data_IF_080356551831
#
_entry.id   IF_080356551831
#
_cell.length_a   1.000
_cell.length_b   1.000
_cell.length_c   1.000
_cell.angle_alpha   90.00
_cell.angle_beta   90.00
_cell.angle_gamma   90.00
#
_symmetry.space_group_name_H-M   'P 1'
#
loop_
_entity.id
_entity.type
_entity.pdbx_description
1 polymer ?
#
# COMPACT_ATOMS: atom_id res chain seq x y z
N UNK A 1 10.12 -3.80 -25.90
CA UNK A 1 8.69 -4.22 -26.15
C UNK A 1 7.98 -2.81 -26.21
N UNK A 2 6.85 -3.64 -26.86
CA UNK A 2 5.48 -2.31 -27.24
C UNK A 2 4.69 -2.05 -25.94
N UNK A 3 3.95 -0.84 -25.98
CA UNK A 3 3.51 -1.07 -24.47
C UNK A 3 1.89 -0.09 -25.25
N UNK A 4 1.16 -0.31 -25.21
CA UNK A 4 -0.87 0.34 -24.92
C UNK A 4 -0.97 1.10 -23.70
N UNK A 5 -1.82 2.35 -23.65
CA UNK A 5 -2.22 2.53 -22.55
C UNK A 5 -3.62 2.79 -23.25
N UNK A 6 -4.41 2.40 -22.16
CA UNK A 6 -6.24 2.44 -22.22
C UNK A 6 -6.14 3.14 -20.93
N UNK A 7 -6.64 4.73 -20.66
CA UNK A 7 -6.67 5.41 -19.64
C UNK A 7 -8.18 5.64 -19.56
N UNK A 8 -9.02 5.48 -18.49
CA UNK A 8 -10.25 6.38 -17.84
C UNK A 8 -9.95 7.01 -17.08
N UNK A 9 -10.23 8.27 -17.35
CA UNK A 9 -9.68 9.82 -16.86
C UNK A 9 -10.56 10.18 -15.96
N UNK A 10 -11.81 10.10 -16.12
CA UNK A 10 -12.90 9.83 -14.75
C UNK A 10 -13.02 8.77 -13.89
N UNK A 11 -12.08 7.86 -13.63
CA UNK A 11 -11.72 6.98 -12.63
C UNK A 11 -11.12 7.54 -12.15
N UNK A 12 -9.75 7.55 -12.87
CA UNK A 12 -8.17 8.02 -12.08
C UNK A 12 -7.87 9.54 -12.71
N UNK A 13 -8.74 10.26 -12.32
CA UNK A 13 -8.13 11.28 -12.75
C UNK A 13 -6.64 11.94 -12.30
N UNK A 14 -6.08 12.78 -13.72
CA UNK A 14 -4.83 13.26 -12.60
C UNK A 14 -4.99 13.78 -12.01
N UNK A 15 -3.87 14.44 -10.93
CA UNK A 15 -4.13 15.68 -10.32
C UNK A 15 -3.39 16.98 -11.56
N UNK A 16 -3.89 17.85 -10.86
CA UNK A 16 -3.95 19.00 -11.40
C UNK A 16 -1.87 19.69 -11.54
N UNK A 17 -1.15 18.75 -11.92
CA UNK A 17 0.03 18.94 -11.84
C UNK A 17 0.40 18.34 -13.03
N UNK A 18 1.52 19.35 -13.75
CA UNK A 18 1.53 19.24 -15.20
C UNK A 18 2.34 18.15 -15.70
N UNK A 19 3.19 17.18 -14.44
CA UNK A 19 4.09 16.33 -14.53
C UNK A 19 4.48 14.65 -14.59
N UNK A 20 2.29 14.91 -13.99
CA UNK A 20 1.62 13.21 -13.46
C UNK A 20 1.52 12.33 -15.03
N UNK A 21 1.12 12.95 -16.34
CA UNK A 21 0.81 12.43 -16.94
C UNK A 21 2.18 11.71 -17.92
N UNK A 22 3.62 12.58 -17.64
CA UNK A 22 4.89 12.06 -18.02
C UNK A 22 5.09 11.05 -16.65
N UNK A 23 5.18 11.28 -15.21
CA UNK A 23 5.70 10.44 -14.54
C UNK A 23 5.06 8.78 -15.05
N UNK A 24 3.71 8.75 -15.99
CA UNK A 24 3.20 7.47 -15.29
C UNK A 24 3.73 7.01 -16.80
N UNK A 25 4.11 7.49 -18.05
CA UNK A 25 4.38 7.04 -19.21
C UNK A 25 5.66 6.87 -18.84
N UNK A 26 6.63 7.23 -18.21
CA UNK A 26 7.63 7.06 -17.57
C UNK A 26 8.10 5.60 -17.13
N UNK A 27 6.86 5.57 -15.95
CA UNK A 27 6.86 4.52 -15.03
C UNK A 27 6.77 3.03 -16.12
N UNK A 28 5.99 3.01 -16.89
CA UNK A 28 5.36 2.34 -17.42
C UNK A 28 6.48 1.84 -18.79
N UNK A 29 7.01 2.13 -19.00
CA UNK A 29 8.22 2.33 -20.20
C UNK A 29 9.36 1.81 -20.03
N UNK A 30 9.61 1.66 -19.00
CA UNK A 30 10.80 1.82 -17.92
C UNK A 30 11.65 0.48 -18.89
N UNK A 31 10.84 -0.33 -19.47
CA UNK A 31 11.17 -1.64 -20.65
C UNK A 31 10.80 -1.63 -21.34
N UNK A 32 10.43 -0.71 -21.85
CA UNK A 32 9.79 -0.41 -23.21
C UNK A 32 9.60 0.74 -24.04
N UNK A 33 8.55 0.69 -24.80
CA UNK A 33 8.32 2.13 -25.23
C UNK A 33 7.07 2.03 -25.47
N UNK A 34 6.24 3.36 -25.46
CA UNK A 34 5.14 3.70 -26.05
C UNK A 34 4.70 3.48 -27.44
N UNK A 35 3.79 2.70 -27.89
CA UNK A 35 3.28 2.80 -28.99
C UNK A 35 2.59 3.14 -29.69
N UNK A 36 1.40 3.10 -28.22
CA UNK A 36 -0.28 3.42 -28.04
C UNK A 36 -0.45 3.89 -27.31
N UNK A 37 -1.88 5.04 -26.93
CA UNK A 37 -1.87 5.50 -25.73
C UNK A 37 -3.60 6.38 -26.15
N UNK A 38 -4.39 6.13 -24.91
CA UNK A 38 -6.05 6.80 -25.29
C UNK A 38 -6.35 6.75 -24.11
N UNK A 39 -6.73 8.24 -24.14
CA UNK A 39 -7.59 8.56 -23.25
C UNK A 39 -9.21 8.73 -22.78
N UNK A 40 -9.83 8.09 -22.14
CA UNK A 40 -11.61 8.30 -22.34
C UNK A 40 -12.14 8.97 -21.68
N UNK A 41 -13.03 9.73 -21.96
CA UNK A 41 -13.88 10.55 -20.83
C UNK A 41 -14.65 11.52 -21.19
N UNK A 42 -16.02 12.48 -20.68
CA UNK A 42 -16.06 13.29 -21.55
C UNK A 42 -15.57 14.62 -21.07
N UNK A 43 -14.84 15.38 -22.36
CA UNK A 43 -14.06 16.01 -22.39
C UNK A 43 -14.90 17.59 -21.85
N UNK A 44 -15.90 17.83 -22.08
CA UNK A 44 -16.59 19.16 -21.87
C UNK A 44 -16.84 19.43 -20.29
N UNK A 45 -16.53 17.89 -19.52
CA UNK A 45 -16.39 18.06 -17.64
C UNK A 45 -15.50 19.02 -17.55
N UNK A 46 -15.51 20.15 -16.90
CA UNK A 46 -14.74 20.83 -15.85
C UNK A 46 -13.90 20.36 -15.23
N UNK A 47 -14.17 19.29 -14.58
CA UNK A 47 -12.83 18.68 -14.02
C UNK A 47 -11.82 17.92 -14.67
N UNK A 48 -11.74 17.75 -15.74
CA UNK A 48 -10.94 16.95 -16.72
C UNK A 48 -10.59 17.86 -18.09
N UNK A 49 -11.25 18.54 -18.25
CA UNK A 49 -11.07 19.32 -19.41
C UNK A 49 -9.52 20.36 -19.79
N UNK A 50 -9.03 20.82 -18.66
CA UNK A 50 -8.00 21.18 -18.88
C UNK A 50 -6.61 19.80 -18.44
N UNK A 51 -7.19 18.64 -18.62
CA UNK A 51 -5.94 17.67 -18.86
C UNK A 51 -5.91 17.51 -19.97
N UNK A 52 -7.03 17.50 -20.83
CA UNK A 52 -6.66 17.43 -22.24
C UNK A 52 -5.67 17.40 -23.24
N UNK A 53 -4.95 19.11 -23.09
CA UNK A 53 -3.84 19.82 -23.96
C UNK A 53 -2.62 18.75 -23.60
N UNK A 54 -2.66 18.62 -21.96
CA UNK A 54 -1.49 17.70 -21.61
C UNK A 54 -1.29 16.28 -21.73
N UNK A 55 -2.51 15.38 -21.87
CA UNK A 55 -2.47 14.29 -22.65
C UNK A 55 -2.03 14.38 -23.94
N UNK A 56 -3.07 15.56 -24.94
CA UNK A 56 -2.57 15.58 -25.99
C UNK A 56 -1.23 15.66 -26.59
N UNK A 57 -0.47 16.24 -25.58
CA UNK A 57 1.11 16.71 -26.18
C UNK A 57 1.86 15.78 -25.41
N UNK A 58 1.19 14.81 -24.99
CA UNK A 58 2.05 13.35 -24.32
C UNK A 58 1.47 12.14 -25.45
N UNK A 59 0.89 12.61 -26.90
CA UNK A 59 0.76 11.41 -27.77
C UNK A 59 -0.31 10.50 -27.16
N UNK A 60 -1.17 11.10 -26.15
CA UNK A 60 -2.91 10.30 -26.15
C UNK A 60 -3.89 10.49 -27.35
N UNK A 61 -4.38 9.87 -27.75
CA UNK A 61 -5.97 10.02 -28.19
C UNK A 61 -6.81 10.24 -27.53
N UNK A 62 -7.45 11.52 -27.49
CA UNK A 62 -8.55 11.61 -26.72
C UNK A 62 -10.08 11.24 -27.48
N UNK A 63 -10.56 9.91 -26.94
CA UNK A 63 -11.75 9.61 -27.18
C UNK A 63 -13.12 10.39 -26.24
N UNK A 64 -14.03 10.96 -27.21
CA UNK A 64 -14.90 11.73 -26.57
C UNK A 64 -15.87 11.26 -25.93
N UNK A 65 -16.42 10.69 -24.90
CA UNK A 65 -17.86 10.11 -24.46
C UNK A 65 -18.59 11.36 -23.75
N UNK A 66 -19.45 11.37 -24.42
CA UNK A 66 -20.86 12.44 -23.80
C UNK A 66 -21.36 12.34 -23.22
N UNK A 67 -21.59 12.86 -22.23
CA UNK A 67 -22.81 12.15 -21.27
C UNK A 67 -24.05 12.11 -21.75
N UNK A 68 -24.23 10.41 -21.66
CA UNK A 68 -25.58 10.40 -22.08
C UNK A 68 -26.72 9.62 -20.72
N UNK A 69 -28.19 9.04 -21.13
CA UNK A 69 -28.99 9.05 -19.52
C UNK A 69 -28.06 7.33 -19.62
N UNK A 70 -27.08 6.78 -20.27
CA UNK A 70 -26.77 5.71 -20.05
C UNK A 70 -25.70 5.60 -19.07
N UNK A 71 -25.55 4.83 -17.85
CA UNK A 71 -24.72 4.52 -17.22
C UNK A 71 -23.61 3.61 -18.39
N UNK A 72 -22.24 3.79 -17.57
CA UNK A 72 -21.15 2.56 -18.37
C UNK A 72 -21.06 3.05 -20.19
N UNK A 73 -21.26 4.21 -20.36
CA UNK A 73 -20.73 4.20 -22.07
C UNK A 73 -19.39 4.50 -22.27
N UNK A 74 -18.47 5.14 -20.82
CA UNK A 74 -16.79 4.98 -21.10
C UNK A 74 -16.80 3.75 -21.36
N UNK A 75 -16.88 2.87 -20.18
CA UNK A 75 -16.65 1.39 -19.75
C UNK A 75 -16.57 0.67 -21.00
N UNK A 76 -17.97 0.69 -21.91
CA UNK A 76 -18.15 0.15 -23.19
C UNK A 76 -17.37 0.60 -24.67
N UNK A 77 -17.31 1.43 -24.63
CA UNK A 77 -15.78 2.39 -25.54
C UNK A 77 -14.70 1.76 -25.06
N UNK A 78 -13.97 2.07 -23.96
CA UNK A 78 -13.14 1.81 -23.85
C UNK A 78 -12.82 -0.19 -24.43
N UNK A 79 -13.40 -0.61 -23.66
CA UNK A 79 -13.43 -2.00 -24.04
C UNK A 79 -13.91 -2.57 -25.39
N UNK A 80 -14.32 -1.69 -26.21
CA UNK A 80 -14.39 -1.83 -27.68
C UNK A 80 -13.07 -1.99 -28.35
N UNK A 81 -12.18 -0.49 -27.64
CA UNK A 81 -11.35 0.27 -28.41
C UNK A 81 -9.93 -1.13 -28.60
N UNK A 82 -9.86 -0.85 -26.81
CA UNK A 82 -9.27 -1.93 -25.93
C UNK A 82 -9.07 -3.43 -26.84
N UNK A 83 -10.15 -4.52 -27.19
CA UNK A 83 -10.10 -5.09 -28.25
C UNK A 83 -9.56 -5.05 -29.89
N UNK A 84 -10.05 -3.97 -30.50
CA UNK A 84 -9.84 -3.81 -31.56
C UNK A 84 -7.98 -3.63 -31.89
N UNK A 85 -7.57 -2.80 -30.58
CA UNK A 85 -5.94 -2.50 -30.41
C UNK A 85 -5.21 -3.88 -30.74
N UNK A 86 -5.99 -5.26 -29.87
CA UNK A 86 -5.09 -6.33 -30.29
C UNK A 86 -5.02 -6.74 -31.80
N UNK A 87 -6.30 -6.74 -32.39
CA UNK A 87 -5.97 -7.06 -34.15
C UNK A 87 -5.19 -5.69 -34.75
N UNK A 88 -5.35 -4.63 -34.40
CA UNK A 88 -4.65 -3.40 -35.11
C UNK A 88 -3.34 -3.45 -34.95
N UNK A 89 -3.08 -3.87 -33.58
CA UNK A 89 -1.65 -3.46 -33.35
C UNK A 89 -1.13 -4.68 -32.72
N UNK A 90 -1.09 -5.75 -33.43
CA UNK A 90 -0.63 -7.38 -32.78
C UNK A 90 0.64 -7.15 -32.07
N UNK A 91 1.86 -6.14 -32.45
CA UNK A 91 2.91 -5.76 -32.16
C UNK A 91 3.25 -5.25 -30.62
N UNK A 92 1.73 -5.06 -30.31
CA UNK A 92 1.62 -4.07 -28.67
C UNK A 92 2.05 -5.94 -28.05
N UNK A 93 3.19 -5.34 -27.04
CA UNK A 93 2.93 -6.62 -26.31
C UNK A 93 2.38 -6.57 -24.85
N UNK A 94 2.22 -5.60 -24.46
CA UNK A 94 1.67 -4.96 -22.77
C UNK A 94 0.76 -3.85 -22.80
N UNK A 95 -0.71 -3.86 -22.32
CA UNK A 95 -1.56 -3.20 -21.91
C UNK A 95 -1.38 -2.76 -20.90
N UNK A 96 -1.79 -1.34 -20.71
CA UNK A 96 -1.90 -0.74 -19.05
C UNK A 96 -2.71 -0.16 -19.34
N UNK A 97 -3.74 -0.67 -18.32
CA UNK A 97 -5.10 -0.08 -18.07
C UNK A 97 -4.92 0.72 -16.67
N UNK A 98 -5.43 2.34 -17.34
CA UNK A 98 -5.27 3.54 -16.48
C UNK A 98 -6.72 3.22 -15.37
N UNK A 99 -7.04 2.30 -14.45
CA UNK A 99 -8.55 2.45 -13.76
C UNK A 99 -8.62 1.46 -12.92
N UNK A 100 -9.49 1.81 -11.90
CA UNK A 100 -10.02 0.89 -10.74
C UNK A 100 -11.21 -0.09 -11.03
N UNK A 101 -12.04 0.06 -11.85
CA UNK A 101 -13.20 -0.12 -12.18
C UNK A 101 -13.07 -2.05 -12.69
N UNK A 102 -13.49 -2.53 -11.58
CA UNK A 102 -13.79 -3.99 -11.83
C UNK A 102 -14.71 -4.64 -13.05
N UNK A 103 -15.51 -3.63 -13.90
CA UNK A 103 -16.18 -4.28 -15.09
C UNK A 103 -14.88 -4.05 -16.05
N UNK A 104 -13.84 -3.70 -16.29
CA UNK A 104 -13.02 -3.60 -17.42
C UNK A 104 -12.27 -5.65 -17.29
N UNK A 105 -12.78 -6.07 -15.97
CA UNK A 105 -11.98 -7.73 -16.33
C UNK A 105 -11.70 -8.32 -17.69
N UNK A 106 -12.84 -8.58 -18.18
CA UNK A 106 -13.24 -8.89 -19.91
C UNK A 106 -12.17 -8.41 -20.41
N UNK A 107 -12.08 -7.28 -19.95
CA UNK A 107 -11.08 -6.54 -21.28
C UNK A 107 -9.53 -6.98 -20.86
N UNK A 108 -9.42 -7.30 -19.41
CA UNK A 108 -7.96 -8.36 -19.38
C UNK A 108 -7.82 -9.73 -19.32
N UNK A 109 -9.04 -10.52 -19.66
CA UNK A 109 -8.63 -11.66 -19.70
C UNK A 109 -8.74 -11.43 -21.53
N UNK A 110 -9.26 -10.39 -22.43
CA UNK A 110 -9.17 -10.65 -23.79
C UNK A 110 -7.86 -10.63 -23.77
N UNK A 111 -7.13 -9.66 -23.66
CA UNK A 111 -5.66 -9.57 -23.72
C UNK A 111 -4.75 -10.60 -23.09
N UNK A 112 -5.03 -11.36 -22.00
CA UNK A 112 -4.79 -12.31 -21.64
C UNK A 112 -4.21 -13.91 -22.94
N UNK A 113 -5.87 -14.11 -23.19
CA UNK A 113 -6.34 -14.59 -24.13
C UNK A 113 -5.31 -14.61 -25.47
N UNK A 114 -5.08 -13.13 -25.91
CA UNK A 114 -4.56 -13.15 -26.73
C UNK A 114 -2.41 -12.59 -26.36
N UNK A 115 -2.40 -13.41 -25.28
CA UNK A 115 -1.04 -13.16 -24.86
C UNK A 115 -0.13 -12.00 -24.45
N UNK A 116 -1.09 -11.18 -24.24
CA UNK A 116 -0.44 -10.00 -23.80
C UNK A 116 -0.11 -9.83 -22.45
N UNK A 117 0.48 -9.14 -21.84
CA UNK A 117 1.23 -8.44 -21.07
C UNK A 117 0.07 -7.68 -20.25
N UNK A 118 -0.42 -7.37 -19.40
CA UNK A 118 -1.56 -6.89 -18.27
C UNK A 118 -1.13 -5.86 -17.32
N UNK A 119 -1.06 -4.72 -17.21
CA UNK A 119 -0.92 -3.80 -16.16
C UNK A 119 -1.98 -3.00 -15.78
N UNK A 120 -2.32 -2.57 -14.60
CA UNK A 120 -2.91 -1.71 -13.79
C UNK A 120 -2.78 -0.80 -13.62
N UNK A 121 -2.83 0.30 -13.32
CA UNK A 121 -3.09 1.60 -12.60
C UNK A 121 -4.13 2.28 -12.00
N UNK A 122 -4.46 1.88 -10.72
CA UNK A 122 -5.20 2.78 -9.83
C UNK A 122 -5.49 3.53 -8.98
N UNK A 123 -6.14 4.19 -8.33
CA UNK A 123 -6.22 4.62 -6.50
C UNK A 123 -6.50 3.37 -5.84
N UNK A 124 -5.75 3.06 -5.21
CA UNK A 124 -5.72 1.34 -4.30
C UNK A 124 -6.90 1.55 -3.04
N UNK A 125 -6.69 3.00 -2.79
CA UNK A 125 -7.88 3.49 -1.61
C UNK A 125 -9.28 3.70 -1.65
N UNK A 126 -9.46 4.26 -3.22
CA UNK A 126 -10.72 5.13 -3.51
C UNK A 126 -11.79 3.58 -4.49
N UNK A 127 -11.28 3.20 -5.66
CA UNK A 127 -11.89 2.63 -6.25
C UNK A 127 -11.36 1.14 -7.11
N UNK A 128 -10.54 0.68 -6.25
CA UNK A 128 -9.37 -0.25 -7.02
C UNK A 128 -10.57 -1.83 -6.76
N UNK A 129 -11.17 -2.25 -7.50
CA UNK A 129 -11.70 -3.48 -7.32
C UNK A 129 -10.62 -4.42 -7.26
N UNK A 130 -10.85 -5.44 -6.60
CA UNK A 130 -9.72 -6.49 -5.67
C UNK A 130 -9.98 -7.55 -6.98
N UNK A 131 -10.67 -7.60 -7.77
CA UNK A 131 -10.77 -9.09 -8.71
C UNK A 131 -10.34 -8.62 -9.98
N UNK A 132 -10.15 -7.28 -10.46
CA UNK A 132 -9.47 -6.84 -11.12
C UNK A 132 -7.93 -6.84 -11.07
N UNK A 133 -7.60 -6.74 -10.26
CA UNK A 133 -6.07 -6.50 -9.37
C UNK A 133 -5.49 -7.70 -9.15
N UNK A 134 -6.65 -8.82 -9.12
CA UNK A 134 -6.20 -10.36 -8.80
C UNK A 134 -6.28 -10.96 -10.40
N UNK A 135 -6.82 -10.40 -11.69
CA UNK A 135 -6.18 -10.66 -12.85
C UNK A 135 -5.20 -9.79 -13.75
N UNK A 136 -4.41 -8.77 -13.20
CA UNK A 136 -3.56 -7.86 -14.09
C UNK A 136 -2.37 -8.86 -13.57
N UNK A 137 -1.19 -8.94 -14.19
CA UNK A 137 -0.42 -9.81 -14.53
C UNK A 137 0.98 -8.97 -13.54
N UNK A 138 0.58 -7.48 -13.46
CA UNK A 138 1.19 -6.51 -12.70
C UNK A 138 0.01 -5.29 -12.39
N UNK A 139 0.37 -4.49 -10.73
CA UNK A 139 -0.16 -4.01 -10.70
C UNK A 139 0.46 -2.60 -10.07
N UNK A 140 0.44 -0.83 -9.73
CA UNK A 140 0.49 0.14 -9.25
C UNK A 140 -0.59 0.73 -8.77
N UNK A 141 -0.40 1.38 -7.37
CA UNK A 141 -1.08 2.51 -6.98
C UNK A 141 -0.40 3.95 -7.57
N UNK A 142 -1.16 4.82 -7.83
CA UNK A 142 -1.38 6.23 -8.89
C UNK A 142 -0.69 6.76 -7.97
N UNK A 143 -0.35 6.59 -6.61
CA UNK A 143 -0.53 7.75 -5.76
C UNK A 143 0.83 7.35 -5.59
N UNK A 144 1.94 6.20 -5.47
CA UNK A 144 3.37 5.98 -5.51
C UNK A 144 4.03 6.56 -6.40
N UNK A 145 3.44 6.63 -7.64
CA UNK A 145 3.76 7.91 -8.70
C UNK A 145 3.96 9.27 -8.29
N UNK A 146 3.16 9.67 -7.64
CA UNK A 146 2.80 11.14 -7.50
C UNK A 146 3.85 11.55 -6.26
N UNK A 147 3.89 10.82 -5.04
CA UNK A 147 5.23 10.58 -4.29
C UNK A 147 6.38 10.36 -4.82
N UNK A 148 6.84 9.92 -5.34
CA UNK A 148 7.89 9.65 -6.21
C UNK A 148 8.71 10.89 -6.87
N UNK A 149 7.16 11.62 -7.46
CA UNK A 149 7.53 13.11 -8.21
C UNK A 149 8.01 14.17 -7.11
N UNK A 150 7.07 13.92 -5.98
CA UNK A 150 7.35 14.90 -5.53
C UNK A 150 8.68 15.01 -4.56
N UNK A 151 9.26 14.11 -4.30
CA UNK A 151 10.44 13.92 -3.83
C UNK A 151 11.25 14.23 -4.91
N UNK A 152 11.24 14.33 -6.42
CA UNK A 152 12.05 14.68 -7.35
C UNK A 152 12.30 16.42 -7.11
N UNK A 153 11.40 16.90 -6.76
CA UNK A 153 10.73 18.77 -6.88
C UNK A 153 11.23 18.62 -5.57
N UNK A 154 11.74 18.41 -4.43
CA UNK A 154 12.32 18.98 -3.04
C UNK A 154 13.69 18.97 -3.17
N UNK A 155 14.51 18.47 -4.35
CA UNK A 155 16.20 17.82 -3.71
C UNK A 155 16.56 18.88 -5.04
N UNK A 156 17.20 20.05 -4.03
CA UNK A 156 18.30 20.86 -5.18
C UNK A 156 19.80 20.01 -5.15
N UNK A 157 20.11 20.60 -5.98
CA UNK A 157 21.92 20.26 -7.12
C UNK A 157 22.45 19.39 -5.89
N UNK A 158 22.36 18.09 -5.13
CA UNK A 158 23.35 17.30 -5.07
C UNK A 158 23.15 15.83 -4.47
N UNK A 159 22.49 15.23 -5.90
CA UNK A 159 22.66 13.61 -5.28
C UNK A 159 21.83 12.79 -6.52
N UNK A 160 22.85 13.09 -7.48
CA UNK A 160 22.94 12.12 -8.80
C UNK A 160 23.09 10.78 -8.42
N UNK A 161 23.92 10.50 -7.57
CA UNK A 161 23.92 8.92 -7.48
C UNK A 161 23.65 8.50 -5.83
N UNK A 162 22.33 7.33 -5.70
CA UNK A 162 22.28 6.76 -4.89
C UNK A 162 20.66 6.55 -4.50
N UNK A 163 20.10 6.79 -5.06
CA UNK A 163 18.80 6.45 -4.99
C UNK A 163 19.00 4.53 -4.41
N UNK A 164 19.10 3.87 -3.93
CA UNK A 164 19.50 2.84 -3.00
C UNK A 164 18.03 2.71 -3.16
N UNK A 165 17.31 2.15 -4.11
CA UNK A 165 15.80 1.24 -3.40
C UNK A 165 16.14 0.78 -2.23
N UNK A 166 15.73 1.52 -1.43
CA UNK A 166 15.35 0.83 0.07
C UNK A 166 14.78 -0.20 0.34
N UNK A 167 15.16 -1.30 0.38
CA UNK A 167 14.42 -3.06 0.24
C UNK A 167 13.43 -2.72 1.39
N UNK A 168 12.47 -3.18 1.19
CA UNK A 168 11.68 -3.39 2.58
C UNK A 168 12.19 -4.47 3.50
N UNK A 169 11.96 -4.10 4.41
CA UNK A 169 12.56 -5.02 5.47
C UNK A 169 11.27 -6.00 6.24
N UNK A 170 12.01 -6.75 6.70
CA UNK A 170 10.88 -7.49 7.25
C UNK A 170 9.81 -6.93 8.45
N UNK A 171 10.76 -6.48 9.36
CA UNK A 171 9.70 -5.67 10.29
C UNK A 171 8.68 -4.77 9.27
N UNK A 172 8.77 -4.26 8.69
CA UNK A 172 8.13 -2.99 7.72
C UNK A 172 6.94 -4.15 7.01
N UNK A 173 7.60 -5.21 6.71
CA UNK A 173 6.32 -6.14 5.98
C UNK A 173 5.57 -7.24 6.98
N UNK A 174 6.21 -7.08 7.93
CA UNK A 174 4.74 -7.56 9.19
C UNK A 174 4.33 -6.62 9.55
N UNK A 175 4.08 -5.18 9.73
CA UNK A 175 3.41 -4.11 9.98
C UNK A 175 2.35 -4.11 8.94
N UNK A 176 2.85 -3.79 7.44
CA UNK A 176 1.96 -4.18 6.39
C UNK A 176 1.14 -5.30 6.51
N UNK A 177 1.55 -6.49 6.99
CA UNK A 177 1.12 -7.57 7.33
C UNK A 177 -0.54 -7.59 8.37
N UNK A 178 -0.25 -6.91 8.76
CA UNK A 178 -1.01 -6.78 9.93
C UNK A 178 -2.09 -5.71 9.81
N UNK A 179 -1.80 -4.46 9.09
CA UNK A 179 -2.87 -3.57 8.72
C UNK A 179 -3.47 -4.11 7.28
N UNK A 180 -3.26 -4.80 6.72
CA UNK A 180 -4.16 -5.60 5.41
C UNK A 180 -4.59 -6.61 6.34
N UNK A 181 -4.53 -7.10 7.17
CA UNK A 181 -5.30 -7.84 7.88
C UNK A 181 -6.24 -6.99 8.77
N UNK A 182 -5.99 -6.25 9.35
CA UNK A 182 -6.73 -4.46 9.89
C UNK A 182 -7.74 -4.04 8.61
N UNK A 183 -7.46 -3.87 7.95
CA UNK A 183 -8.55 -3.52 6.95
C UNK A 183 -9.58 -4.33 6.49
N UNK A 184 -9.24 -5.56 6.12
CA UNK A 184 -10.37 -6.86 5.89
C UNK A 184 -11.40 -6.78 7.49
N UNK A 185 -11.48 -6.40 8.54
CA UNK A 185 -11.85 -6.64 9.41
C UNK A 185 -12.66 -5.03 9.86
N UNK A 186 -12.10 -3.90 9.41
CA UNK A 186 -12.71 -2.71 9.10
C UNK A 186 -14.35 -3.04 8.07
N UNK A 187 -13.91 -3.27 7.00
CA UNK A 187 -14.46 -4.15 5.30
C UNK A 187 -15.42 -4.85 6.12
N UNK A 188 -15.91 -5.69 6.91
CA UNK A 188 -16.67 -6.86 7.41
C UNK A 188 -16.04 -7.84 6.56
N UNK A 189 -15.17 -8.31 6.19
CA UNK A 189 -14.98 -9.52 5.46
C UNK A 189 -13.78 -10.33 5.94
N UNK A 190 -14.09 -11.26 5.45
CA UNK A 190 -13.05 -12.56 6.10
C UNK A 190 -12.10 -12.55 5.39
N UNK A 191 -10.46 -12.31 6.41
CA UNK A 191 -9.58 -12.19 6.03
C UNK A 191 -8.51 -13.87 5.40
N UNK A 192 -9.20 -14.27 3.71
CA UNK A 192 -8.09 -15.07 3.76
C UNK A 192 -6.88 -15.24 3.24
N UNK A 193 -6.16 -16.28 3.66
CA UNK A 193 -4.62 -15.92 3.57
C UNK A 193 -4.08 -15.28 1.51
N UNK A 194 -4.63 -15.86 0.98
CA UNK A 194 -4.61 -15.34 -0.58
C UNK A 194 -4.25 -13.99 -0.63
N UNK A 195 -5.83 -13.75 -0.02
CA UNK A 195 -6.62 -12.45 -0.20
C UNK A 195 -5.34 -10.87 0.72
N UNK A 196 -5.44 -11.46 1.52
CA UNK A 196 -3.96 -10.87 2.40
C UNK A 196 -3.00 -10.45 1.90
N UNK A 197 -2.41 -12.03 1.13
CA UNK A 197 -0.90 -11.27 0.16
C UNK A 197 -1.64 -9.76 -1.23
N UNK A 198 -2.41 -10.55 -1.73
CA UNK A 198 -3.05 -9.30 -2.54
C UNK A 198 -3.11 -7.74 -1.48
N UNK A 199 -3.49 -7.61 -0.91
CA UNK A 199 -4.12 -6.67 0.01
C UNK A 199 -2.60 -6.07 0.60
N UNK A 200 -1.31 -6.47 1.05
CA UNK A 200 -0.28 -6.71 0.99
C UNK A 200 0.31 -5.71 0.26
N UNK A 201 0.33 -6.23 -0.97
CA UNK A 201 0.85 -5.98 -2.68
C UNK A 201 0.27 -4.22 -2.52
N UNK A 202 -0.91 -4.04 -2.46
CA UNK A 202 -1.62 -3.15 -3.05
C UNK A 202 -1.72 -2.08 -1.71
N UNK A 203 -1.23 -2.62 -0.33
CA UNK A 203 -0.46 -1.60 -0.07
C UNK A 203 1.52 -1.03 0.14
N UNK A 204 1.89 -2.11 -0.10
CA UNK A 204 3.30 -1.76 -0.85
C UNK A 204 3.53 -2.39 -2.24
N UNK A 205 3.92 -2.01 -3.22
CA UNK A 205 4.10 -2.48 -4.26
C UNK A 205 5.38 -3.16 -4.56
N UNK A 206 6.27 -2.76 -3.73
CA UNK A 206 7.65 -3.38 -3.46
C UNK A 206 7.83 -5.10 -2.59
N UNK A 207 6.41 -5.12 -2.18
CA UNK A 207 6.50 -6.42 -1.47
C UNK A 207 6.85 -7.57 -2.34
N UNK A 208 7.67 -8.46 -2.08
CA UNK A 208 7.95 -9.73 -2.47
C UNK A 208 8.56 -10.84 -1.35
N UNK A 209 7.60 -11.84 -0.62
CA UNK A 209 8.58 -12.41 0.36
C UNK A 209 9.54 -13.01 -0.30
N UNK A 210 10.10 -13.40 -1.31
CA UNK A 210 11.26 -13.83 -1.91
C UNK A 210 12.71 -13.02 -1.66
N UNK A 211 12.55 -11.97 -1.67
CA UNK A 211 13.43 -10.43 -1.31
C UNK A 211 13.71 -10.58 0.10
N UNK A 212 12.44 -11.04 0.78
CA UNK A 212 12.57 -10.96 2.51
C UNK A 212 13.45 -12.14 2.83
N UNK A 213 13.29 -13.14 1.92
CA UNK A 213 14.31 -14.65 2.37
C UNK A 213 13.10 -15.83 2.79
N UNK A 214 12.02 -15.83 2.44
CA UNK A 214 11.19 -16.77 2.83
C UNK A 214 10.82 -17.10 1.35
N UNK A 215 10.71 -18.89 1.10
CA UNK A 215 10.70 -19.44 -0.17
C UNK A 215 9.61 -19.72 -0.74
N UNK A 216 8.85 -19.16 -0.30
CA UNK A 216 6.80 -19.34 -0.35
C UNK A 216 6.29 -18.03 0.16
N UNK A 217 4.72 -17.78 0.36
CA UNK A 217 4.36 -17.49 1.13
C UNK A 217 3.72 -17.28 2.60
N UNK A 218 3.67 -18.97 2.61
CA UNK A 218 2.82 -19.66 3.33
C UNK A 218 4.47 -19.44 4.84
N UNK A 219 5.46 -19.16 4.51
CA UNK A 219 6.52 -19.47 5.41
C UNK A 219 6.78 -18.04 5.88
N UNK A 220 5.94 -17.05 5.07
CA UNK A 220 6.31 -15.27 5.53
C UNK A 220 4.97 -15.64 6.51
N UNK A 221 3.83 -15.88 6.15
CA UNK A 221 2.61 -15.68 7.07
C UNK A 221 3.08 -16.89 8.44
N UNK A 222 3.73 -17.88 8.36
CA UNK A 222 3.91 -18.07 9.83
C UNK A 222 4.93 -17.68 10.47
N UNK A 223 5.76 -16.81 10.17
CA UNK A 223 6.78 -16.18 10.88
C UNK A 223 5.96 -14.94 11.19
N UNK A 224 5.04 -13.87 10.31
CA UNK A 224 4.32 -13.20 10.34
C UNK A 224 3.33 -13.25 11.92
N UNK A 225 2.82 -14.15 11.91
CA UNK A 225 1.79 -14.77 12.77
C UNK A 225 2.49 -14.64 14.67
N UNK A 226 3.63 -15.51 14.53
CA UNK A 226 4.62 -15.15 15.21
C UNK A 226 4.87 -13.69 15.74
N UNK A 227 5.44 -13.17 14.83
CA UNK A 227 6.17 -11.56 15.45
C UNK A 227 4.33 -10.49 15.42
N UNK A 228 3.17 -11.15 15.06
CA UNK A 228 2.30 -10.34 15.13
C UNK A 228 0.97 -10.73 16.18
N UNK A 229 0.26 -10.09 16.40
CA UNK A 229 -1.05 -9.94 17.07
C UNK A 229 -2.61 -11.04 16.28
N UNK A 230 -1.64 -12.11 15.08
CA UNK A 230 -2.36 -12.49 14.39
C UNK A 230 -2.60 -13.76 14.59
N UNK A 231 -3.87 -14.39 14.20
CA UNK A 231 -3.85 -15.85 14.34
C UNK A 231 -4.13 -16.34 13.10
N UNK A 232 -4.16 -17.79 12.72
CA UNK A 232 -4.75 -18.41 11.92
C UNK A 232 -5.79 -19.45 12.47
N UNK A 233 -6.79 -19.15 12.32
CA UNK A 233 -8.06 -20.61 12.60
C UNK A 233 -9.01 -21.07 11.58
N UNK A 234 -9.61 -22.16 11.41
CA UNK A 234 -10.42 -22.35 9.58
C UNK A 234 -10.28 -21.74 8.47
N UNK A 235 -8.43 -21.31 8.11
CA UNK A 235 -8.72 -20.79 7.35
C UNK A 235 -8.61 -19.54 6.94
N UNK A 236 -8.82 -18.14 8.13
CA UNK A 236 -8.98 -16.93 7.96
C UNK A 236 -8.01 -16.58 8.88
N UNK A 237 -7.35 -15.36 8.65
CA UNK A 237 -6.61 -14.55 9.08
C UNK A 237 -7.13 -13.98 10.82
N UNK A 238 -6.97 -13.93 11.69
CA UNK A 238 -7.44 -13.14 13.10
C UNK A 238 -6.85 -12.67 13.85
N UNK A 239 -7.16 -11.21 14.10
CA UNK A 239 -6.46 -10.23 14.48
C UNK A 239 -7.23 -10.79 16.32
N UNK A 240 -6.41 -10.91 17.36
CA UNK A 240 -7.02 -10.65 18.27
C UNK A 240 -6.84 -9.48 19.24
N UNK A 241 -8.15 -8.99 19.03
CA UNK A 241 -7.98 -7.61 20.40
C UNK A 241 -7.93 -8.11 21.53
N UNK A 242 -7.90 -9.29 22.20
CA UNK A 242 -7.46 -9.41 23.82
C UNK A 242 -5.98 -8.89 23.32
N UNK A 243 -5.83 -7.91 23.97
CA UNK A 243 -4.64 -7.10 24.44
C UNK A 243 -3.37 -8.66 25.31
N UNK A 244 -3.29 -9.26 24.77
CA UNK A 244 -1.84 -10.05 25.44
C UNK A 244 -1.26 -9.15 23.94
N UNK A 245 -0.89 -7.69 24.60
CA UNK A 245 0.42 -7.02 24.54
C UNK A 245 1.92 -7.80 24.96
N UNK A 246 2.20 -8.12 23.38
CA UNK A 246 3.23 -9.17 23.65
C UNK A 246 4.08 -7.64 24.23
N UNK A 247 4.50 -7.92 25.40
CA UNK A 247 5.23 -6.70 26.49
C UNK A 247 6.39 -6.58 25.71
N UNK A 248 6.63 -5.58 24.84
CA UNK A 248 8.51 -5.82 24.38
C UNK A 248 9.18 -6.03 25.38
N UNK A 249 10.31 -6.55 24.98
CA UNK A 249 11.37 -7.64 26.03
C UNK A 249 11.63 -6.58 27.18
N UNK A 250 11.63 -5.28 26.35
CA UNK A 250 12.26 -4.13 27.01
C UNK A 250 11.87 -3.94 28.52
N UNK A 251 10.34 -4.29 28.54
CA UNK A 251 9.34 -3.61 29.61
C UNK A 251 8.79 -5.01 30.13
N UNK A 252 9.12 -6.20 29.65
CA UNK A 252 8.54 -7.66 30.49
C UNK A 252 8.96 -7.74 32.04
N UNK A 253 10.54 -7.32 32.51
CA UNK A 253 10.34 -7.15 33.61
C UNK A 253 9.97 -5.99 34.41
N UNK A 254 9.84 -4.90 33.89
CA UNK A 254 8.94 -3.69 34.41
C UNK A 254 7.82 -4.24 34.79
N UNK A 255 6.72 -4.85 33.84
CA UNK A 255 5.71 -5.52 34.30
C UNK A 255 5.88 -6.82 34.78
N UNK A 256 6.61 -7.47 34.91
CA UNK A 256 6.68 -9.06 35.85
C UNK A 256 6.73 -8.33 37.52
N UNK A 257 7.47 -6.80 37.50
CA UNK A 257 7.79 -6.50 38.62
C UNK A 257 6.74 -5.88 39.27
N UNK A 258 5.71 -5.38 38.71
CA UNK A 258 4.88 -5.38 38.71
C UNK A 258 3.38 -5.85 39.10
N UNK A 259 3.32 -6.96 38.25
CA UNK A 259 2.57 -7.84 38.39
C UNK A 259 1.71 -7.96 40.08
N UNK A 260 2.60 -8.08 40.85
CA UNK A 260 2.28 -8.84 42.06
C UNK A 260 2.19 -7.35 43.04
N UNK A 261 1.68 -5.90 42.77
CA UNK A 261 1.36 -4.92 43.25
C UNK A 261 0.40 -4.61 42.42
N UNK A 262 -1.33 -4.04 43.41
CA UNK A 262 -2.10 -3.43 42.56
C UNK A 262 -1.78 -2.12 43.00
N UNK A 263 -0.67 -1.18 43.93
CA UNK A 263 -0.45 -0.37 44.20
C UNK A 263 0.12 0.25 43.79
N UNK A 264 1.01 1.86 44.01
CA UNK A 264 1.99 2.90 43.51
C UNK A 264 3.30 2.37 43.81
N UNK A 265 4.14 1.88 43.44
CA UNK A 265 5.49 1.60 43.82
C UNK A 265 6.16 2.83 43.02
N UNK A 266 7.48 3.22 44.25
CA UNK A 266 8.40 3.96 43.98
C UNK A 266 9.64 4.00 43.07
N UNK A 267 9.59 4.55 41.85
CA UNK A 267 10.86 4.85 41.20
C UNK A 267 11.94 4.38 41.82
N UNK A 268 12.72 4.56 42.71
CA UNK A 268 13.54 4.21 43.28
C UNK A 268 13.90 3.04 43.86
N UNK A 269 12.81 1.90 44.20
CA UNK A 269 12.34 0.59 44.54
C UNK A 269 12.53 -0.17 43.10
N UNK A 270 12.08 0.31 42.27
CA UNK A 270 12.41 -0.46 40.86
C UNK A 270 13.05 -0.14 40.15
N UNK A 271 13.82 0.87 40.15
CA UNK A 271 14.94 1.17 39.51
C UNK A 271 16.13 0.20 39.65
N UNK A 272 16.61 0.04 41.06
CA UNK A 272 17.82 -1.29 41.12
C UNK A 272 17.07 -2.67 40.80
N UNK A 273 15.44 -2.81 40.15
CA UNK A 273 15.52 -4.15 39.68
C UNK A 273 15.88 -4.18 38.51
N UNK A 274 15.52 -3.30 37.35
CA UNK A 274 15.58 -3.24 35.86
C UNK A 274 16.78 -2.79 35.40
N UNK A 275 17.56 -3.90 34.43
CA UNK A 275 18.51 -3.22 33.31
C UNK A 275 17.81 -2.41 32.27
N UNK A 276 17.97 -1.09 32.49
CA UNK A 276 17.18 -0.24 31.42
C UNK A 276 18.02 0.11 30.40
N UNK A 277 19.43 0.00 30.95
CA UNK A 277 20.27 1.00 30.21
C UNK A 277 20.82 -0.19 29.01
N UNK A 278 20.53 -1.54 29.38
CA UNK A 278 20.86 -2.47 28.05
C UNK A 278 19.74 -2.17 26.97
N UNK A 279 18.77 -1.17 27.36
CA UNK A 279 17.90 -1.23 26.05
C UNK A 279 17.91 0.43 25.59
N UNK A 280 19.12 0.93 25.56
CA UNK A 280 19.63 1.97 25.75
C UNK A 280 19.07 3.51 25.91
N UNK A 281 18.51 3.09 27.37
CA UNK A 281 18.00 3.96 28.13
C UNK A 281 19.10 5.12 28.99
N UNK A 282 19.66 6.48 28.77
CA UNK A 282 20.14 6.63 29.50
C UNK A 282 19.46 7.39 31.16
N UNK A 283 18.59 7.09 31.16
CA UNK A 283 17.76 7.70 32.39
C UNK A 283 16.84 6.58 32.79
N UNK A 284 16.23 5.70 33.90
CA UNK A 284 15.03 5.42 34.47
C UNK A 284 13.43 5.86 34.15
N UNK A 285 13.74 7.42 34.35
CA UNK A 285 12.18 7.83 33.92
C UNK A 285 12.08 8.06 32.44
N UNK A 286 13.23 8.11 31.71
CA UNK A 286 12.70 8.11 30.15
C UNK A 286 12.48 6.89 29.63
N UNK A 287 12.87 5.84 30.43
CA UNK A 287 12.21 4.38 30.22
C UNK A 287 10.65 4.49 30.42
N UNK A 288 10.57 4.43 31.72
CA UNK A 288 9.48 4.45 32.70
C UNK A 288 8.41 5.54 31.52
N UNK A 289 8.74 6.64 31.03
CA UNK A 289 8.13 7.49 30.22
C UNK A 289 7.58 7.03 28.83
N UNK A 290 8.74 6.28 28.75
CA UNK A 290 8.14 5.54 27.16
C UNK A 290 7.20 4.36 27.30
N UNK A 291 7.19 3.85 28.71
CA UNK A 291 6.46 2.46 28.93
C UNK A 291 5.23 2.86 28.71
N UNK A 292 5.09 4.08 29.60
CA UNK A 292 3.42 4.89 30.26
C UNK A 292 2.75 5.70 28.84
N UNK A 293 3.78 5.99 27.55
CA UNK A 293 3.17 6.61 26.33
C UNK A 293 2.91 5.01 25.81
N UNK A 294 3.05 4.14 25.29
CA UNK A 294 2.68 3.15 25.11
C UNK A 294 1.34 2.44 25.67
N UNK A 295 1.49 2.74 27.05
CA UNK A 295 0.29 2.52 27.80
C UNK A 295 0.33 1.10 28.42
N UNK A 296 1.64 0.91 28.66
CA UNK A 296 1.90 -0.27 29.91
C UNK A 296 1.68 -0.25 31.37
N UNK A 297 1.86 1.35 31.79
CA UNK A 297 1.82 1.51 32.93
C UNK A 297 1.24 2.61 33.26
N UNK A 298 1.06 3.25 34.68
CA UNK A 298 0.68 4.73 34.52
C UNK A 298 1.48 5.24 35.95
N UNK A 299 2.03 6.31 35.56
CA UNK A 299 2.91 7.08 36.31
C UNK A 299 1.93 8.19 36.98
N UNK A 300 3.12 8.40 38.22
CA UNK A 300 2.05 9.38 39.07
C UNK A 300 3.15 10.28 39.45
N UNK A 301 3.17 11.72 39.55
CA UNK A 301 4.44 12.62 39.89
C UNK A 301 3.44 13.65 41.09
N UNK A 302 4.29 13.77 42.26
CA UNK A 302 3.78 14.31 43.45
C UNK A 302 5.29 15.25 44.12
N UNK A 303 5.49 16.11 42.92
CA UNK A 303 6.54 17.25 43.10
C UNK A 303 7.92 16.25 42.94
N UNK A 304 8.77 15.95 44.17
CA UNK A 304 10.42 15.14 43.48
C UNK A 304 10.44 13.86 43.78
N UNK A 305 9.14 13.40 44.48
CA UNK A 305 8.12 11.54 44.41
C UNK A 305 7.62 11.17 43.04
N UNK A 306 8.40 10.31 42.24
CA UNK A 306 7.72 9.41 41.48
C UNK A 306 7.37 8.20 41.52
N UNK A 307 6.04 7.96 41.26
CA UNK A 307 5.38 6.30 41.16
C UNK A 307 4.46 5.85 40.40
N UNK A 308 4.77 4.49 40.19
CA UNK A 308 3.92 3.83 39.07
C UNK A 308 3.68 2.79 39.30
N UNK A 309 2.54 2.42 38.36
CA UNK A 309 1.43 1.04 38.67
C UNK A 309 1.14 0.56 37.23
N UNK A 310 0.93 -0.61 37.10
CA UNK A 310 0.77 -1.47 36.19
C UNK A 310 -0.46 -0.63 35.73
N UNK A 311 -0.90 -0.40 34.17
CA UNK A 311 -1.72 -0.17 33.82
C UNK A 311 -3.12 -1.22 33.43
N UNK A 312 -4.50 -1.72 33.89
CA UNK A 312 -5.33 -2.45 34.15
C UNK A 312 -5.31 -2.60 32.23
#
# INVERSE_FOLDING_TARGET
>A
MNIGILWDIENVTPPANANYIQAVIETVCKEGRLSYAMAFGNWNNNSIKNIAPELYSNNFELIHIPRTSQKNSTDMSLVAHGVELIFHYPHINRFVLVSGDGDFRPLLLSFKKHGKETWVICDVNKNASEELIKMADYFKDYRDIIKNMEDFSTGGENDLYETMEKELTKEEAFILFKEAVGKYKEDKKDPLISDVKIKIKLLNDKFDETKLGYSNWYGFVEDAIKETNITYENGLLIINDKKESTIPIMFQELIETLRNNDDWILFTQIREKINFENYGYKKFKDFALDAEKRGYIKIKNEGLIWSMKKSN
#
